data_IF_425878229115
#
_entry.id   IF_425878229115
#
_cell.length_a   1.000
_cell.length_b   1.000
_cell.length_c   1.000
_cell.angle_alpha   90.00
_cell.angle_beta   90.00
_cell.angle_gamma   90.00
#
_symmetry.space_group_name_H-M   'P 1'
#
loop_
_entity.id
_entity.type
_entity.pdbx_description
1 polymer ?
#
# COMPACT_ATOMS: atom_id res chain seq x y z
N UNK A 1 -26.49 -3.14 -26.02
CA UNK A 1 -25.71 -2.16 -26.25
C UNK A 1 -25.54 -0.86 -25.31
N UNK A 2 -24.97 0.12 -26.00
CA UNK A 2 -24.15 1.27 -24.61
C UNK A 2 -25.02 3.07 -24.93
N UNK A 3 -25.26 3.66 -24.06
CA UNK A 3 -25.94 4.51 -25.17
C UNK A 3 -24.80 6.02 -24.15
N UNK A 4 -23.85 7.02 -24.85
CA UNK A 4 -23.11 7.67 -24.58
C UNK A 4 -23.69 8.84 -23.73
N UNK A 5 -23.07 9.62 -23.44
CA UNK A 5 -23.76 11.11 -22.95
C UNK A 5 -24.31 12.19 -23.46
N UNK A 6 -24.00 11.62 -24.99
CA UNK A 6 -24.18 12.74 -26.20
C UNK A 6 -25.44 12.04 -26.59
N UNK A 7 -25.84 11.34 -26.09
CA UNK A 7 -26.99 10.33 -26.50
C UNK A 7 -27.09 9.19 -27.55
N UNK A 8 -25.63 9.50 -28.19
CA UNK A 8 -25.33 8.36 -29.46
C UNK A 8 -25.54 6.65 -28.70
N UNK A 9 -25.95 5.93 -29.33
CA UNK A 9 -26.20 4.63 -29.11
C UNK A 9 -25.53 3.62 -29.87
N UNK A 10 -24.74 3.04 -29.28
CA UNK A 10 -23.83 2.02 -29.70
C UNK A 10 -24.38 0.66 -29.35
N UNK A 11 -25.12 -0.40 -30.52
CA UNK A 11 -25.47 -1.69 -30.52
C UNK A 11 -24.48 -3.09 -30.79
N UNK A 12 -24.13 -3.79 -29.90
CA UNK A 12 -23.74 -4.34 -29.54
C UNK A 12 -24.36 -6.20 -29.13
N UNK A 13 -24.23 -7.10 -29.06
CA UNK A 13 -24.27 -8.52 -29.28
C UNK A 13 -24.25 -8.28 -27.62
N UNK A 14 -22.77 -8.68 -27.16
CA UNK A 14 -22.18 -8.34 -26.10
C UNK A 14 -21.51 -7.06 -25.40
N UNK A 15 -21.55 -6.66 -24.59
CA UNK A 15 -21.45 -5.60 -23.99
C UNK A 15 -19.90 -6.07 -23.17
N UNK A 16 -18.75 -5.98 -22.44
CA UNK A 16 -17.54 -6.11 -21.53
C UNK A 16 -17.72 -4.98 -20.91
N UNK A 17 -17.40 -4.63 -19.42
CA UNK A 17 -17.31 -3.60 -18.91
C UNK A 17 -15.72 -4.17 -18.13
N UNK A 18 -15.23 -3.01 -18.46
CA UNK A 18 -13.55 -2.88 -17.61
C UNK A 18 -13.75 -1.52 -17.27
N UNK A 19 -13.88 -0.99 -16.27
CA UNK A 19 -14.26 0.27 -15.95
C UNK A 19 -12.69 0.90 -14.80
N UNK A 20 -12.03 -0.57 -14.20
CA UNK A 20 -11.07 0.03 -13.63
C UNK A 20 -11.88 0.06 -11.95
N UNK A 21 -10.67 0.61 -11.23
CA UNK A 21 -10.74 1.20 -10.00
C UNK A 21 -12.11 2.26 -9.66
N UNK A 22 -11.38 3.50 -10.36
CA UNK A 22 -12.35 4.71 -10.80
C UNK A 22 -13.34 4.82 -11.40
N UNK A 23 -14.17 3.44 -12.22
CA UNK A 23 -14.89 3.19 -12.41
C UNK A 23 -16.15 2.66 -11.61
N UNK A 24 -15.53 1.77 -10.74
CA UNK A 24 -16.16 0.54 -9.97
C UNK A 24 -17.43 1.60 -9.02
N UNK A 25 -17.70 2.68 -8.26
CA UNK A 25 -18.84 3.56 -7.65
C UNK A 25 -19.52 3.41 -9.18
N UNK A 26 -19.45 4.03 -10.28
CA UNK A 26 -20.47 3.95 -11.49
C UNK A 26 -21.07 2.51 -11.62
N UNK A 27 -19.87 1.25 -12.02
CA UNK A 27 -20.47 0.20 -11.94
C UNK A 27 -21.32 -0.89 -10.99
N UNK A 28 -21.40 -0.39 -9.91
CA UNK A 28 -22.03 -0.39 -8.56
C UNK A 28 -23.35 0.00 -8.48
N UNK A 29 -23.55 1.32 -9.41
CA UNK A 29 -25.11 1.80 -9.79
C UNK A 29 -25.63 1.52 -10.31
N UNK A 30 -24.77 0.87 -11.76
CA UNK A 30 -25.55 -0.12 -12.52
C UNK A 30 -25.77 -1.49 -12.20
N UNK A 31 -25.25 -2.04 -11.30
CA UNK A 31 -25.66 -3.53 -11.17
C UNK A 31 -26.55 -3.58 -10.24
N UNK A 32 -26.80 -1.91 -9.23
CA UNK A 32 -27.98 -2.11 -8.38
C UNK A 32 -29.07 -1.58 -9.45
N UNK A 33 -28.95 -0.54 -10.60
CA UNK A 33 -30.20 -0.72 -11.12
C UNK A 33 -30.75 -1.80 -11.97
N UNK A 34 -29.93 -2.28 -11.97
CA UNK A 34 -29.99 -3.53 -12.92
C UNK A 34 -30.40 -4.94 -12.16
N UNK A 35 -30.61 -4.85 -10.59
CA UNK A 35 -30.90 -5.47 -9.66
C UNK A 35 -29.83 -7.01 -9.82
N UNK A 36 -28.36 -6.91 -10.23
CA UNK A 36 -27.22 -8.18 -10.07
C UNK A 36 -26.84 -7.87 -8.92
N UNK A 37 -26.85 -9.25 -8.75
CA UNK A 37 -25.91 -9.11 -6.82
C UNK A 37 -24.76 -9.03 -6.50
N UNK A 38 -24.35 -8.16 -6.04
CA UNK A 38 -22.51 -8.19 -6.05
C UNK A 38 -22.42 -8.62 -4.71
N UNK A 39 -21.34 -8.66 -4.52
CA UNK A 39 -20.71 -9.39 -2.85
C UNK A 39 -19.15 -8.47 -2.71
N UNK A 40 -18.55 -8.10 -1.36
CA UNK A 40 -17.54 -7.55 -0.97
C UNK A 40 -16.59 -8.18 -1.26
N UNK A 41 -15.48 -7.58 -2.02
CA UNK A 41 -13.92 -8.04 -2.00
C UNK A 41 -13.38 -7.92 -0.74
N UNK A 42 -12.58 -8.48 -0.46
CA UNK A 42 -11.11 -8.07 0.15
C UNK A 42 -10.36 -6.70 -0.25
N UNK A 43 -10.17 -6.02 1.01
CA UNK A 43 -8.91 -4.78 0.61
C UNK A 43 -8.03 -5.35 1.33
N UNK A 44 -7.11 -4.29 0.91
CA UNK A 44 -5.85 -4.75 1.66
C UNK A 44 -5.25 -3.29 1.75
N UNK A 45 -5.15 -3.16 3.34
CA UNK A 45 -4.27 -1.56 3.58
C UNK A 45 -3.13 -2.25 4.96
N UNK A 46 -1.91 -1.07 4.00
CA UNK A 46 -0.69 -1.11 4.85
C UNK A 46 0.26 -0.09 4.59
N UNK A 47 1.42 -0.50 4.24
CA UNK A 47 2.68 0.60 4.01
C UNK A 47 3.35 -0.18 2.64
N UNK A 48 4.07 0.48 1.83
CA UNK A 48 5.53 0.37 1.38
C UNK A 48 6.60 0.82 2.51
N UNK A 49 7.54 -0.42 2.81
CA UNK A 49 8.86 -0.49 3.09
C UNK A 49 9.82 -0.17 2.66
N UNK A 50 10.93 0.31 2.94
CA UNK A 50 12.36 0.92 1.85
C UNK A 50 13.28 0.12 2.75
N UNK A 51 14.16 -0.45 1.87
CA UNK A 51 15.47 -0.96 2.86
C UNK A 51 16.60 -0.76 2.28
N UNK A 52 17.92 -0.89 2.90
CA UNK A 52 19.12 -0.68 1.59
C UNK A 52 18.61 -2.33 1.27
N UNK A 53 19.16 -1.94 -0.09
CA UNK A 53 19.37 -3.27 -1.46
C UNK A 53 20.14 -4.49 -0.69
N UNK A 54 21.37 -4.27 -0.13
CA UNK A 54 22.00 -5.44 0.79
C UNK A 54 21.17 -6.39 1.48
N UNK A 55 20.12 -5.80 2.70
CA UNK A 55 19.20 -6.26 3.58
C UNK A 55 18.48 -7.79 2.62
N UNK A 56 17.62 -6.77 1.49
CA UNK A 56 16.80 -7.82 0.48
C UNK A 56 17.86 -9.02 -0.55
N UNK A 57 19.20 -8.94 -0.73
CA UNK A 57 20.38 -9.16 -1.69
C UNK A 57 19.55 -10.52 -2.24
N UNK A 58 19.71 -11.71 -0.96
CA UNK A 58 19.71 -12.93 -0.89
C UNK A 58 18.36 -13.86 -1.69
N UNK A 59 17.24 -12.87 -1.46
CA UNK A 59 15.91 -12.92 -1.54
C UNK A 59 16.02 -12.48 -3.14
N UNK A 60 16.53 -11.43 -3.71
CA UNK A 60 16.44 -10.78 -4.92
C UNK A 60 17.27 -11.07 -6.03
N UNK A 61 18.33 -12.06 -5.43
CA UNK A 61 18.94 -12.79 -6.65
C UNK A 61 18.43 -14.14 -6.63
N UNK A 62 17.33 -14.43 -5.67
CA UNK A 62 17.09 -15.93 -6.47
C UNK A 62 15.38 -15.64 -6.61
N UNK A 63 14.85 -14.71 -6.59
CA UNK A 63 13.44 -14.75 -7.06
C UNK A 63 12.82 -13.44 -7.42
N UNK A 64 12.32 -13.54 -8.84
CA UNK A 64 11.50 -12.17 -8.98
C UNK A 64 10.88 -11.31 -8.02
N UNK A 65 9.95 -12.19 -7.89
CA UNK A 65 9.32 -11.45 -6.52
C UNK A 65 8.83 -12.08 -5.59
N UNK A 66 9.76 -12.03 -4.26
CA UNK A 66 9.11 -13.24 -3.34
C UNK A 66 8.06 -12.75 -2.58
N UNK A 67 7.14 -13.57 -2.01
CA UNK A 67 5.73 -13.70 -1.62
C UNK A 67 6.35 -14.26 -0.43
N UNK A 68 5.93 -12.88 0.63
CA UNK A 68 6.12 -14.19 2.28
C UNK A 68 4.46 -13.84 2.63
N UNK A 69 3.74 -14.65 3.27
CA UNK A 69 2.66 -14.69 3.79
C UNK A 69 2.83 -15.18 5.41
N UNK A 70 2.17 -13.82 6.21
CA UNK A 70 2.08 -14.33 7.94
C UNK A 70 0.58 -14.35 8.42
N UNK A 71 0.57 -15.35 8.73
CA UNK A 71 -0.73 -14.77 10.07
C UNK A 71 -0.24 -14.53 11.41
N UNK A 72 -0.77 -13.09 11.60
CA UNK A 72 -0.89 -11.98 13.08
C UNK A 72 -1.27 -12.77 14.09
N UNK A 73 -0.72 -12.68 15.28
CA UNK A 73 -1.66 -13.07 16.41
C UNK A 73 -3.01 -12.13 16.45
N UNK A 74 -3.22 -11.47 15.75
CA UNK A 74 -4.61 -11.16 15.78
C UNK A 74 -5.56 -11.77 14.88
N UNK A 75 -4.88 -12.90 14.24
CA UNK A 75 -6.16 -13.08 13.27
C UNK A 75 -5.67 -13.09 12.09
N UNK A 76 -5.14 -11.69 11.45
CA UNK A 76 -5.37 -11.29 9.99
C UNK A 76 -3.81 -11.86 9.59
N UNK A 77 -4.58 -12.10 8.22
CA UNK A 77 -3.09 -12.09 7.20
C UNK A 77 -2.53 -11.13 6.55
N UNK A 78 -0.94 -10.96 6.43
CA UNK A 78 -0.25 -9.74 6.30
C UNK A 78 0.91 -10.45 5.36
N UNK A 79 1.00 -9.73 3.88
CA UNK A 79 1.77 -10.26 3.05
C UNK A 79 2.74 -9.18 2.49
N UNK A 80 3.70 -9.78 1.92
CA UNK A 80 4.49 -9.03 0.65
C UNK A 80 4.16 -9.06 -0.29
N UNK A 81 4.29 -7.34 -1.27
CA UNK A 81 3.36 -7.28 -2.61
C UNK A 81 4.54 -6.37 -3.43
N UNK A 82 4.88 -6.82 -4.42
CA UNK A 82 5.35 -5.62 -5.40
C UNK A 82 6.64 -4.96 -5.14
N UNK A 83 7.52 -6.32 -4.84
CA UNK A 83 9.08 -5.89 -4.87
C UNK A 83 9.37 -5.22 -5.68
N UNK A 84 10.35 -4.55 -5.77
CA UNK A 84 11.07 -3.75 -6.21
C UNK A 84 12.75 -3.44 -5.70
N UNK A 85 13.63 -4.28 -6.42
CA UNK A 85 14.78 -4.27 -6.04
C UNK A 85 15.59 -3.15 -6.64
N UNK A 86 16.69 -2.33 -6.15
CA UNK A 86 17.26 -0.78 -6.73
C UNK A 86 15.88 -0.53 -7.25
N UNK A 87 14.56 -0.17 -6.57
CA UNK A 87 13.33 0.54 -6.71
C UNK A 87 13.31 2.10 -6.21
N UNK A 88 12.22 2.96 -6.94
CA UNK A 88 11.97 4.25 -6.16
C UNK A 88 10.44 3.85 -5.27
N UNK A 89 10.61 3.91 -3.96
CA UNK A 89 8.99 4.55 -3.31
C UNK A 89 8.73 5.75 -4.49
N UNK A 90 7.03 5.56 -4.72
CA UNK A 90 6.76 7.05 -5.16
C UNK A 90 5.20 6.62 -4.86
N UNK A 91 4.83 8.17 -5.19
CA UNK A 91 2.95 8.22 -5.27
C UNK A 91 2.37 8.10 -6.53
N UNK A 92 1.03 7.06 -5.82
CA UNK A 92 -0.01 7.00 -7.15
C UNK A 92 -1.52 8.15 -5.84
N UNK A 93 -1.96 8.87 -7.38
CA UNK A 93 -3.07 9.55 -6.72
C UNK A 93 -4.45 8.86 -7.19
N UNK A 94 -4.86 7.98 -6.56
CA UNK A 94 -6.56 7.77 -6.81
C UNK A 94 -7.50 8.67 -6.16
N UNK A 95 -8.12 9.50 -7.52
CA UNK A 95 -9.58 9.88 -6.91
C UNK A 95 -9.38 11.16 -6.12
N UNK A 96 -8.17 11.72 -6.06
CA UNK A 96 -7.38 12.76 -5.27
C UNK A 96 -6.71 12.53 -3.85
N UNK A 97 -6.62 11.12 -3.82
CA UNK A 97 -5.85 10.02 -2.58
C UNK A 97 -4.76 10.19 -2.89
N UNK A 98 -3.99 10.87 -2.15
CA UNK A 98 -2.25 10.30 -2.21
C UNK A 98 -2.17 9.06 -1.56
N UNK A 99 -1.68 7.95 -2.35
CA UNK A 99 -1.09 6.47 -1.73
C UNK A 99 -0.19 6.07 -2.27
N UNK A 100 0.86 5.38 -1.14
CA UNK A 100 2.15 5.09 -1.38
C UNK A 100 2.58 3.80 -2.32
N UNK A 101 2.92 3.68 -3.71
CA UNK A 101 3.03 2.81 -4.25
C UNK A 101 5.12 2.52 -4.37
N UNK A 102 5.48 1.29 -5.32
CA UNK A 102 6.75 1.22 -5.81
C UNK A 102 6.90 1.36 -6.94
N UNK A 103 8.38 1.77 -7.69
CA UNK A 103 8.13 1.22 -8.71
C UNK A 103 9.94 1.09 -9.58
N UNK A 104 10.55 0.10 -10.38
CA UNK A 104 11.85 0.02 -10.82
C UNK A 104 11.77 0.60 -12.00
N UNK A 105 12.90 0.93 -12.19
CA UNK A 105 13.47 1.30 -13.73
C UNK A 105 13.95 0.05 -14.41
N UNK A 106 13.66 -0.28 -16.07
CA UNK A 106 14.24 -1.20 -16.34
C UNK A 106 15.89 -0.58 -16.65
N UNK A 107 16.26 0.83 -16.87
CA UNK A 107 17.95 0.98 -16.89
C UNK A 107 18.33 0.70 -15.55
N UNK A 108 19.50 0.04 -15.39
CA UNK A 108 20.24 0.04 -13.67
C UNK A 108 20.89 1.83 -13.42
N UNK A 109 21.14 2.42 -14.27
CA UNK A 109 21.31 3.17 -13.75
C UNK A 109 20.92 4.47 -13.37
N UNK A 110 19.37 4.06 -13.50
CA UNK A 110 18.37 5.19 -12.69
C UNK A 110 17.75 4.11 -11.35
N UNK A 111 18.65 3.17 -10.78
CA UNK A 111 18.25 2.85 -9.75
C UNK A 111 18.62 3.18 -8.43
N UNK A 112 18.19 2.91 -7.43
CA UNK A 112 18.09 3.71 -6.15
C UNK A 112 19.65 2.46 -5.19
N UNK A 113 20.04 2.87 -4.47
CA UNK A 113 20.19 1.14 -3.26
C UNK A 113 19.36 0.98 -2.00
N UNK A 114 18.18 1.30 -2.34
CA UNK A 114 17.00 0.52 -1.77
C UNK A 114 16.59 -0.69 -2.61
N UNK A 115 15.78 -1.50 -1.98
CA UNK A 115 14.65 -2.07 -2.20
C UNK A 115 13.74 -2.02 -1.83
N UNK A 116 12.33 -1.36 -2.18
CA UNK A 116 11.07 -1.21 -1.49
C UNK A 116 10.20 -2.45 -1.82
N UNK A 117 9.35 -2.54 -0.90
CA UNK A 117 7.62 -3.80 -0.99
C UNK A 117 6.81 -3.40 -0.70
N UNK A 118 5.91 -3.44 -0.96
CA UNK A 118 4.02 -3.32 -0.05
C UNK A 118 4.52 -4.29 1.13
N UNK A 119 3.82 -3.65 2.43
CA UNK A 119 3.16 -4.88 3.26
C UNK A 119 1.79 -4.60 3.55
N UNK A 120 0.98 -6.06 3.13
CA UNK A 120 -0.31 -5.02 3.02
C UNK A 120 -0.90 -6.05 4.03
N UNK A 121 -2.00 -5.75 5.18
CA UNK A 121 -2.66 -6.43 6.30
C UNK A 121 -4.29 -6.66 5.20
N UNK A 122 -4.88 -8.14 4.99
CA UNK A 122 -5.99 -8.13 4.71
C UNK A 122 -7.40 -8.44 5.37
N UNK A 123 -8.27 -7.63 4.98
CA UNK A 123 -9.49 -7.62 5.52
C UNK A 123 -10.41 -7.40 4.84
N UNK A 124 -11.58 -8.13 5.54
CA UNK A 124 -12.56 -9.27 4.92
C UNK A 124 -13.84 -8.02 5.54
N UNK A 125 -14.77 -7.35 5.29
CA UNK A 125 -15.86 -7.09 5.89
C UNK A 125 -17.16 -8.00 5.41
N UNK A 126 -18.12 -8.01 6.62
CA UNK A 126 -18.99 -8.52 6.45
C UNK A 126 -20.27 -7.96 6.88
N UNK A 127 -21.81 -7.98 6.34
CA UNK A 127 -22.60 -7.06 7.03
C UNK A 127 -22.62 -6.62 8.51
N UNK A 128 -23.04 -6.04 8.88
CA UNK A 128 -23.62 -4.63 7.70
C UNK A 128 -22.68 -3.87 6.99
N UNK A 129 -21.49 -3.78 7.10
CA UNK A 129 -20.59 -2.83 6.75
C UNK A 129 -20.21 -3.51 4.93
N UNK A 130 -20.30 -2.37 4.07
CA UNK A 130 -21.10 -2.90 2.68
C UNK A 130 -19.89 -1.67 1.83
N UNK A 131 -18.68 -1.05 2.57
CA UNK A 131 -18.17 0.12 1.96
C UNK A 131 -17.01 -0.21 2.41
N UNK A 132 -16.03 -1.71 2.19
CA UNK A 132 -14.51 -2.04 2.12
C UNK A 132 -13.65 -0.76 1.31
N UNK A 133 -13.93 -0.36 0.18
CA UNK A 133 -13.05 0.73 -0.85
C UNK A 133 -13.56 1.53 -0.22
N UNK A 134 -14.40 2.18 0.51
CA UNK A 134 -14.58 3.96 0.98
C UNK A 134 -13.58 4.07 2.32
N UNK A 135 -13.69 2.60 3.39
CA UNK A 135 -12.47 2.40 4.61
C UNK A 135 -11.49 2.69 4.02
N UNK A 136 -10.73 2.04 2.85
CA UNK A 136 -9.51 2.32 3.04
C UNK A 136 -8.92 3.17 2.16
N UNK A 137 -10.26 4.50 1.32
CA UNK A 137 -9.41 5.47 0.88
C UNK A 137 -9.95 6.42 1.77
N UNK A 138 -10.86 6.46 3.07
CA UNK A 138 -11.08 7.01 4.10
C UNK A 138 -9.49 7.55 5.09
N UNK A 139 -9.37 6.15 5.39
CA UNK A 139 -7.72 5.62 5.54
C UNK A 139 -6.29 6.31 5.02
N UNK A 140 -6.43 6.96 3.89
CA UNK A 140 -5.55 7.03 2.63
C UNK A 140 -5.86 8.84 2.92
N UNK A 141 -7.28 9.32 3.05
CA UNK A 141 -7.76 10.74 3.06
C UNK A 141 -6.90 11.00 4.44
N UNK A 142 -7.02 10.10 5.15
CA UNK A 142 -6.23 10.76 6.71
C UNK A 142 -5.09 10.85 6.96
N UNK A 143 -4.46 9.99 6.66
CA UNK A 143 -2.63 10.47 6.16
C UNK A 143 -2.72 11.53 5.38
N UNK A 144 -3.63 11.43 4.17
CA UNK A 144 -3.06 13.06 3.48
C UNK A 144 -2.95 14.10 4.34
N UNK A 145 -4.19 14.36 5.24
CA UNK A 145 -4.38 15.45 6.25
C UNK A 145 -3.41 15.80 6.88
N UNK A 146 -2.87 14.25 7.36
CA UNK A 146 -1.37 14.41 8.10
C UNK A 146 -0.19 14.88 7.89
N UNK A 147 -0.14 14.52 6.34
CA UNK A 147 0.71 15.38 6.30
C UNK A 147 1.19 16.16 4.74
N UNK A 148 -0.01 16.99 4.91
CA UNK A 148 -0.48 17.97 4.07
C UNK A 148 -0.85 17.70 2.73
N UNK A 149 -1.48 16.53 2.22
CA UNK A 149 -1.81 16.09 1.01
C UNK A 149 -0.39 15.33 0.22
N UNK A 150 0.67 15.00 1.01
CA UNK A 150 1.60 14.21 0.44
C UNK A 150 1.52 12.51 1.48
N UNK A 151 2.48 11.83 1.46
CA UNK A 151 2.65 10.69 2.18
C UNK A 151 3.57 10.78 3.20
N UNK A 152 3.39 9.99 4.68
CA UNK A 152 3.92 10.09 5.69
C UNK A 152 5.03 9.20 5.78
N UNK A 153 6.13 9.38 5.97
CA UNK A 153 7.12 8.29 6.34
C UNK A 153 7.45 8.15 7.50
N UNK A 154 7.83 6.97 8.24
CA UNK A 154 8.00 7.08 9.51
C UNK A 154 9.12 6.05 9.36
N UNK A 155 10.16 6.37 10.25
CA UNK A 155 11.33 4.64 10.80
C UNK A 155 10.50 3.97 11.72
N UNK A 156 11.50 2.36 11.33
CA UNK A 156 10.65 1.37 12.43
C UNK A 156 10.96 1.91 13.45
N UNK A 157 11.90 2.07 13.84
CA UNK A 157 12.47 2.21 15.17
C UNK A 157 11.68 3.23 15.88
N UNK A 158 10.97 4.36 15.72
CA UNK A 158 10.16 5.11 16.20
C UNK A 158 8.81 4.68 16.18
N UNK A 159 8.08 3.27 14.92
CA UNK A 159 7.28 3.19 15.25
C UNK A 159 7.02 1.87 16.48
N UNK A 160 8.23 1.12 16.78
CA UNK A 160 8.32 0.31 18.03
C UNK A 160 8.04 1.70 19.28
N UNK A 161 8.74 2.36 19.57
CA UNK A 161 9.18 3.16 20.24
C UNK A 161 7.43 4.47 20.38
N UNK A 162 6.21 4.22 19.93
CA UNK A 162 5.19 4.75 19.97
C UNK A 162 5.60 6.76 19.72
N UNK A 163 5.93 6.61 18.79
CA UNK A 163 6.62 8.26 18.56
C UNK A 163 6.91 8.28 16.65
N UNK A 164 6.21 9.64 16.18
CA UNK A 164 6.57 10.31 15.46
C UNK A 164 8.04 10.24 14.60
N UNK A 165 8.14 10.14 13.78
CA UNK A 165 9.76 9.88 13.06
C UNK A 165 9.83 11.77 12.74
N UNK A 166 11.43 12.38 12.54
CA UNK A 166 11.70 13.40 12.47
C UNK A 166 12.08 13.76 11.10
N UNK A 167 12.77 14.85 10.36
CA UNK A 167 13.74 15.28 9.25
C UNK A 167 14.85 14.37 10.12
N UNK A 168 15.18 15.30 10.96
CA UNK A 168 16.54 15.00 11.57
C UNK A 168 16.88 13.24 11.41
N UNK A 169 16.16 12.93 12.71
CA UNK A 169 16.01 10.88 12.83
C UNK A 169 15.81 10.29 11.21
N UNK A 170 15.72 10.75 10.33
CA UNK A 170 15.30 10.36 9.08
C UNK A 170 16.94 10.42 8.61
N UNK A 171 17.35 11.71 8.24
CA UNK A 171 18.44 12.00 7.44
C UNK A 171 19.78 11.21 8.14
N UNK A 172 19.70 11.07 9.59
CA UNK A 172 20.93 10.43 10.23
C UNK A 172 20.78 8.59 10.66
N UNK A 173 20.00 8.05 9.74
CA UNK A 173 19.55 7.02 9.44
C UNK A 173 20.19 6.26 7.98
N UNK A 174 20.35 4.90 8.23
CA UNK A 174 20.95 4.68 7.02
C UNK A 174 20.20 4.31 5.76
N UNK A 175 19.05 4.30 5.38
CA UNK A 175 17.82 4.24 4.77
C UNK A 175 17.81 5.72 4.10
N UNK A 176 18.35 5.82 2.78
CA UNK A 176 18.37 7.13 2.19
C UNK A 176 16.76 7.19 1.59
N UNK A 177 15.66 7.88 1.98
CA UNK A 177 14.52 7.98 1.36
C UNK A 177 14.82 8.28 -0.08
N UNK A 178 13.44 7.41 -0.81
CA UNK A 178 13.80 8.02 -2.41
C UNK A 178 12.35 8.52 -2.65
N UNK A 179 11.38 8.50 -1.73
CA UNK A 179 10.50 9.61 -2.14
C UNK A 179 10.74 10.87 -1.24
N UNK A 180 11.31 12.17 -2.03
CA UNK A 180 11.67 13.40 -1.24
C UNK A 180 10.91 13.74 -0.51
N UNK A 181 8.90 13.75 -0.89
CA UNK A 181 8.55 14.53 -0.60
C UNK A 181 7.80 13.79 0.38
N UNK A 182 7.62 12.54 0.72
CA UNK A 182 7.57 12.15 2.07
C UNK A 182 7.51 13.16 3.27
N UNK A 183 6.47 13.04 4.29
CA UNK A 183 6.74 14.21 5.61
C UNK A 183 6.84 13.00 6.55
N UNK A 184 7.92 13.10 7.43
CA UNK A 184 8.27 12.77 8.26
C UNK A 184 6.81 12.70 9.46
N UNK A 185 5.92 11.57 10.21
CA UNK A 185 4.75 11.08 10.59
C UNK A 185 5.10 10.32 11.66
N UNK A 186 3.72 10.03 11.90
CA UNK A 186 3.10 8.79 12.99
C UNK A 186 2.01 8.35 12.32
N UNK A 187 2.60 6.92 11.97
CA UNK A 187 1.16 5.90 10.89
C UNK A 187 0.92 5.33 11.96
N UNK A 188 0.49 5.15 13.63
CA UNK A 188 -0.04 5.14 14.30
C UNK A 188 -1.22 5.78 14.62
N UNK A 189 -1.40 7.41 13.90
CA UNK A 189 -2.22 7.92 14.10
C UNK A 189 -3.27 7.78 12.94
N UNK A 190 -2.82 7.14 11.94
CA UNK A 190 -3.47 6.56 11.03
C UNK A 190 -4.02 5.14 10.69
N UNK A 191 -3.36 4.03 11.16
CA UNK A 191 -3.23 2.61 10.43
C UNK A 191 -4.29 2.45 11.95
N UNK A 192 -5.52 1.68 11.61
CA UNK A 192 -5.82 0.94 12.83
C UNK A 192 -4.90 -0.38 13.58
N UNK A 193 -4.93 -0.44 15.17
CA UNK A 193 -4.03 -0.89 15.61
C UNK A 193 -4.22 -2.38 15.29
N UNK A 194 -4.53 -3.31 14.91
CA UNK A 194 -4.84 -4.84 14.33
C UNK A 194 -3.82 -4.60 12.82
N UNK A 195 -3.62 -3.52 12.17
CA UNK A 195 -2.77 -3.52 11.04
C UNK A 195 -1.74 -2.97 11.55
N UNK A 196 -1.26 -2.06 12.21
CA UNK A 196 0.12 -1.77 12.76
C UNK A 196 0.69 -2.66 13.78
N UNK A 197 -0.24 -3.81 14.71
CA UNK A 197 0.34 -4.81 14.98
C UNK A 197 0.87 -5.62 14.03
N UNK A 198 0.15 -6.03 13.40
CA UNK A 198 0.47 -7.11 12.20
C UNK A 198 1.26 -6.84 11.61
N UNK A 199 1.62 -5.30 11.03
CA UNK A 199 2.67 -5.12 10.59
C UNK A 199 4.12 -5.55 11.06
N UNK A 200 4.17 -4.77 12.50
CA UNK A 200 4.96 -5.04 13.13
C UNK A 200 5.74 -6.44 13.25
N UNK A 201 4.46 -7.50 13.40
CA UNK A 201 4.73 -8.63 13.85
C UNK A 201 5.37 -9.29 12.13
N UNK A 202 5.33 -9.45 11.35
CA UNK A 202 5.55 -9.41 10.22
C UNK A 202 7.05 -8.94 9.73
N UNK A 203 7.70 -7.71 10.35
CA UNK A 203 8.69 -7.45 9.70
C UNK A 203 9.90 -8.07 10.76
N UNK A 204 9.30 -8.30 12.09
CA UNK A 204 9.72 -9.18 13.13
C UNK A 204 9.95 -10.79 12.49
N UNK A 205 8.75 -11.62 12.23
CA UNK A 205 8.74 -12.60 11.34
C UNK A 205 10.33 -12.55 9.73
N UNK A 206 10.22 -11.61 9.01
CA UNK A 206 10.79 -11.54 8.07
C UNK A 206 11.95 -11.50 8.17
N UNK A 207 12.84 -10.74 9.33
CA UNK A 207 13.87 -10.55 9.78
C UNK A 207 14.82 -11.81 10.77
N UNK A 208 13.89 -12.88 10.15
CA UNK A 208 14.45 -14.29 10.53
C UNK A 208 15.06 -14.79 9.03
N UNK A 209 14.28 -14.38 8.13
CA UNK A 209 14.53 -14.41 7.15
C UNK A 209 15.22 -13.86 5.79
N UNK A 210 15.42 -12.58 6.22
CA UNK A 210 15.86 -11.48 5.56
C UNK A 210 16.80 -10.37 7.20
N UNK A 211 17.64 -11.34 7.25
CA UNK A 211 18.52 -10.24 8.71
C UNK A 211 18.82 -8.56 8.32
N UNK A 212 18.13 -7.84 9.35
CA UNK A 212 18.61 -6.52 8.97
C UNK A 212 16.97 -5.87 8.71
N UNK A 213 16.06 -6.12 7.95
CA UNK A 213 14.64 -5.95 7.71
C UNK A 213 13.79 -4.80 9.22
N UNK A 214 14.23 -5.67 10.24
CA UNK A 214 14.01 -5.33 11.24
C UNK A 214 14.70 -3.87 11.74
N UNK A 215 15.33 -3.31 11.21
CA UNK A 215 16.23 -2.10 11.45
C UNK A 215 15.42 -0.98 11.82
N UNK A 216 15.95 -0.05 13.36
CA UNK A 216 15.37 0.98 13.75
C UNK A 216 15.39 2.01 12.14
N UNK A 217 16.27 1.47 11.33
CA UNK A 217 16.35 2.68 10.07
C UNK A 217 15.78 1.95 8.62
N UNK A 218 15.21 1.01 8.57
CA UNK A 218 14.27 0.57 7.91
C UNK A 218 12.47 1.79 7.96
N UNK A 219 11.90 2.14 6.60
CA UNK A 219 11.38 3.49 6.27
C UNK A 219 10.03 2.60 6.11
N UNK A 220 8.71 3.25 6.60
CA UNK A 220 7.42 2.82 6.31
C UNK A 220 6.90 3.94 6.00
N UNK A 221 6.20 3.93 4.09
CA UNK A 221 5.66 5.07 3.87
C UNK A 221 4.26 4.74 3.74
N UNK A 222 3.33 6.04 4.40
CA UNK A 222 1.71 5.16 4.40
C UNK A 222 0.96 6.12 3.72
N UNK A 223 -0.03 5.77 3.44
CA UNK A 223 -0.84 4.55 3.38
C UNK A 223 -0.38 3.97 2.17
N UNK A 224 -0.16 2.84 1.88
CA UNK A 224 -0.81 1.79 0.72
C UNK A 224 -1.83 1.08 0.98
N UNK A 225 -2.84 1.00 -0.49
CA UNK A 225 -3.80 0.34 0.03
C UNK A 225 -4.27 -0.20 -1.54
N UNK A 226 -4.76 -1.53 -1.30
CA UNK A 226 -5.12 -2.32 -2.47
C UNK A 226 -6.71 -2.80 -2.27
N UNK A 227 -6.83 -2.42 -3.27
CA UNK A 227 -8.92 -2.80 -3.76
C UNK A 227 -9.09 -2.82 -4.93
N UNK A 228 -10.44 -3.57 -5.29
CA UNK A 228 -10.70 -4.45 -6.54
C UNK A 228 -11.93 -4.39 -6.85
#
# INVERSE_FOLDING_TARGET
>A
GVILENDEEIYADNVIMVVGRDGSNWLNGVCNKHGIKMTNNQVDIGVRVETNDIVMEEINKTLYEGKFIYESSVGTKVRTFCSNPSGHVVVENFSGVMLANGHAYNDPKLGSKNTNFALLVSHSFNEPFDRPNEFAMEIGSLSNKLSNGSIIVQRYGDILKGRRSTYKRIKEGFVTPTLKEAVPGDLGLVLPYNVMKSLIEMVEALNYVTPGIASDHTLFYGVEAKFY
#
